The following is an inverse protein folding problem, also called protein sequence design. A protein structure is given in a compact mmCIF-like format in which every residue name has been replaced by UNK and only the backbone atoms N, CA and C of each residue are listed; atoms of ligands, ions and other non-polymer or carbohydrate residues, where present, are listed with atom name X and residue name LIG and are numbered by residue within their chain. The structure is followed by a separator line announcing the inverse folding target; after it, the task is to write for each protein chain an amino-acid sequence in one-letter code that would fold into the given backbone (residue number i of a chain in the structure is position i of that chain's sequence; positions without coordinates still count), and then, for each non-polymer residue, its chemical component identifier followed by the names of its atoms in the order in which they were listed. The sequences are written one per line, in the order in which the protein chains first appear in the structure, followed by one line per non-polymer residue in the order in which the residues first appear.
data_IF_117177889892
#
_entry.id   IF_117177889892
#
_cell.length_a   1.000
_cell.length_b   1.000
_cell.length_c   1.000
_cell.angle_alpha   90.00
_cell.angle_beta   90.00
_cell.angle_gamma   90.00
#
_symmetry.space_group_name_H-M   'P 1'
#
loop_
_entity.id
_entity.type
_entity.pdbx_description
1 polymer ?
#
# COMPACT_ATOMS: atom_id res chain seq x y z
N UNK A 1 18.27 -30.78 -21.98
CA UNK A 1 17.62 -31.15 -20.09
C UNK A 1 17.87 -29.66 -19.68
N UNK A 2 16.53 -29.09 -20.10
CA UNK A 2 16.35 -27.79 -20.46
C UNK A 2 14.72 -27.35 -19.82
N UNK A 3 14.00 -27.29 -20.50
CA UNK A 3 12.31 -27.77 -19.60
C UNK A 3 12.25 -27.81 -18.20
N UNK A 4 12.50 -28.94 -17.56
CA UNK A 4 12.54 -29.05 -16.22
C UNK A 4 12.96 -27.95 -15.79
N UNK A 5 14.14 -27.64 -15.53
CA UNK A 5 14.20 -26.26 -14.56
C UNK A 5 13.38 -25.21 -14.94
N UNK A 6 13.65 -24.50 -16.30
CA UNK A 6 12.41 -23.44 -15.79
C UNK A 6 10.83 -23.68 -15.60
N UNK A 7 10.10 -24.61 -15.48
CA UNK A 7 9.00 -24.67 -14.93
C UNK A 7 9.18 -24.71 -13.53
N UNK A 8 10.76 -25.33 -13.06
CA UNK A 8 11.28 -25.41 -11.62
C UNK A 8 10.78 -23.83 -10.94
N UNK A 9 11.86 -23.21 -11.80
CA UNK A 9 12.10 -21.69 -11.48
C UNK A 9 10.73 -21.10 -11.77
N UNK A 10 10.21 -20.78 -12.37
CA UNK A 10 8.91 -19.82 -12.39
C UNK A 10 7.38 -20.49 -11.31
N UNK A 11 7.80 -21.92 -11.13
CA UNK A 11 7.34 -22.30 -9.84
C UNK A 11 7.86 -21.52 -8.33
N UNK A 12 8.60 -21.80 -8.36
CA UNK A 12 9.67 -21.45 -7.17
C UNK A 12 9.40 -19.63 -7.06
N UNK A 13 9.78 -18.99 -8.15
CA UNK A 13 9.29 -17.13 -7.93
C UNK A 13 8.01 -17.22 -7.76
N UNK A 14 6.91 -17.51 -8.59
CA UNK A 14 5.54 -17.48 -8.04
C UNK A 14 5.13 -17.99 -6.62
N UNK A 15 5.60 -18.88 -5.91
CA UNK A 15 5.34 -19.37 -4.41
C UNK A 15 6.25 -18.33 -3.78
N UNK A 16 7.21 -17.49 -3.88
CA UNK A 16 7.89 -16.47 -3.43
C UNK A 16 7.60 -15.30 -3.27
N UNK A 17 6.67 -14.96 -4.48
CA UNK A 17 6.01 -13.93 -4.85
C UNK A 17 4.45 -14.01 -3.91
N UNK A 18 4.02 -15.06 -3.95
CA UNK A 18 2.60 -15.18 -3.27
C UNK A 18 3.37 -14.90 -1.54
N UNK A 19 4.05 -15.77 -1.30
CA UNK A 19 4.46 -15.73 -0.06
C UNK A 19 4.93 -14.24 0.83
N UNK A 20 5.21 -13.40 -0.52
CA UNK A 20 5.54 -11.85 -0.26
C UNK A 20 4.27 -10.82 -0.24
N UNK A 21 3.34 -11.16 -1.03
CA UNK A 21 1.86 -10.56 -1.25
C UNK A 21 1.16 -11.15 0.43
N UNK A 22 1.09 -12.27 0.88
CA UNK A 22 0.43 -12.83 1.80
C UNK A 22 0.94 -12.23 2.69
N UNK A 23 2.40 -12.58 3.43
CA UNK A 23 3.19 -11.72 4.61
C UNK A 23 3.04 -10.19 4.15
N UNK A 24 2.48 -8.76 3.36
CA UNK A 24 2.21 -7.94 3.25
C UNK A 24 1.32 -7.57 3.39
N UNK A 25 -0.17 -8.45 3.48
CA UNK A 25 -1.30 -8.26 3.97
C UNK A 25 -1.68 -8.57 4.81
N UNK A 26 -0.77 -9.51 5.98
CA UNK A 26 -1.01 -9.86 7.37
C UNK A 26 -0.05 -8.51 7.88
N UNK A 27 0.72 -8.30 7.82
CA UNK A 27 1.66 -7.23 8.40
C UNK A 27 1.07 -5.49 8.11
N UNK A 28 0.03 -5.61 7.19
CA UNK A 28 -1.07 -4.09 6.65
C UNK A 28 -2.40 -4.40 7.43
N UNK A 29 -2.46 -5.59 7.69
CA UNK A 29 -3.45 -6.10 8.59
C UNK A 29 -3.18 -5.79 10.00
N UNK A 30 -2.03 -6.34 10.63
CA UNK A 30 -1.88 -6.11 12.11
C UNK A 30 -1.53 -4.49 12.30
N UNK A 31 -0.40 -4.07 11.59
CA UNK A 31 -0.42 -2.38 11.95
C UNK A 31 -1.97 -1.49 11.76
N UNK A 32 -2.66 -1.83 10.60
CA UNK A 32 -4.20 -1.33 11.02
C UNK A 32 -4.67 -1.38 12.32
N UNK A 33 -4.76 -2.85 12.52
CA UNK A 33 -4.97 -3.01 14.03
C UNK A 33 -4.52 -2.43 15.03
N UNK A 34 -3.03 -2.38 15.25
CA UNK A 34 -2.73 -1.56 15.94
C UNK A 34 -2.58 -0.12 16.09
N UNK A 35 -2.81 0.26 15.15
CA UNK A 35 -3.33 1.61 14.90
C UNK A 35 -5.07 1.78 15.65
N UNK A 36 -6.03 1.15 15.25
CA UNK A 36 -6.97 1.54 16.06
C UNK A 36 -6.78 0.79 17.25
N UNK A 37 -6.08 0.06 17.87
CA UNK A 37 -5.83 -0.15 19.80
C UNK A 37 -5.16 1.08 19.82
N UNK A 38 -4.28 1.35 19.24
CA UNK A 38 -3.95 2.85 20.38
C UNK A 38 -4.68 3.88 20.06
N UNK A 39 -5.69 4.37 18.94
CA UNK A 39 -6.22 5.58 18.88
C UNK A 39 -7.54 5.57 19.58
N UNK A 40 -8.51 3.88 19.95
CA UNK A 40 -9.31 3.80 20.64
C UNK A 40 -8.93 3.78 22.55
N UNK A 41 -7.76 3.56 23.13
CA UNK A 41 -6.73 3.02 23.97
C UNK A 41 -7.18 4.45 25.14
N UNK A 42 -8.86 3.66 25.89
CA UNK A 42 -8.85 4.52 27.04
C UNK A 42 -8.20 3.89 28.24
N UNK A 43 -7.61 4.46 29.08
CA UNK A 43 -6.68 3.38 30.36
C UNK A 43 -7.73 3.55 31.15
N UNK A 44 -9.09 4.42 31.00
CA UNK A 44 -10.02 3.90 32.74
C UNK A 44 -10.45 2.95 31.76
N UNK A 45 -11.14 2.03 30.91
CA UNK A 45 -11.81 1.02 31.20
C UNK A 45 -11.12 -0.25 30.48
N UNK A 46 -10.61 -0.74 30.54
CA UNK A 46 -9.65 -1.69 29.47
C UNK A 46 -10.80 -2.66 28.73
N UNK A 47 -11.59 -3.39 29.41
CA UNK A 47 -12.63 -4.57 28.71
C UNK A 47 -13.46 -4.25 27.53
N UNK A 48 -14.16 -2.66 28.26
CA UNK A 48 -15.20 -2.16 27.02
C UNK A 48 -14.10 -1.74 25.92
N UNK A 49 -13.18 -1.13 25.87
CA UNK A 49 -12.61 -0.68 24.65
C UNK A 49 -12.00 -1.82 23.62
N UNK A 50 -12.13 -3.10 24.37
CA UNK A 50 -11.55 -4.16 23.70
C UNK A 50 -12.77 -4.56 22.63
N UNK A 51 -13.74 -4.71 23.14
CA UNK A 51 -15.17 -5.12 22.53
C UNK A 51 -15.50 -4.00 21.81
N UNK A 52 -15.45 -2.80 21.93
CA UNK A 52 -15.59 -1.42 21.12
C UNK A 52 -14.44 -1.73 19.98
N UNK A 53 -13.34 -1.50 19.94
CA UNK A 53 -11.99 -2.66 19.12
C UNK A 53 -12.54 -3.37 18.42
N UNK A 54 -13.33 -4.34 18.78
CA UNK A 54 -13.72 -5.83 18.31
C UNK A 54 -14.32 -5.67 17.07
N UNK A 55 -15.71 -4.70 17.87
CA UNK A 55 -16.90 -4.08 17.17
C UNK A 55 -16.61 -3.58 15.82
N UNK A 56 -15.28 -3.10 15.65
CA UNK A 56 -14.94 -1.86 14.80
C UNK A 56 -14.09 -3.11 13.88
N UNK A 57 -13.57 -3.76 13.96
CA UNK A 57 -12.39 -4.49 13.60
C UNK A 57 -13.28 -5.66 12.42
N UNK A 58 -14.53 -5.83 13.33
CA UNK A 58 -14.83 -6.85 12.55
C UNK A 58 -16.38 -6.11 11.61
N UNK A 59 -16.71 -5.27 11.39
CA UNK A 59 -17.98 -4.34 10.82
C UNK A 59 -17.12 -4.40 9.63
N UNK A 60 -18.35 -4.65 8.49
CA UNK A 60 -18.25 -4.80 6.85
C UNK A 60 -17.52 -3.68 6.42
N UNK A 61 -17.65 -2.47 7.08
CA UNK A 61 -16.90 -1.19 6.66
C UNK A 61 -15.37 -1.04 6.31
N UNK A 62 -14.40 -1.71 7.78
CA UNK A 62 -13.68 -2.76 7.69
C UNK A 62 -12.84 -3.17 6.74
N UNK A 63 -13.45 -4.23 6.63
CA UNK A 63 -13.28 -5.68 5.37
C UNK A 63 -13.23 -5.01 4.00
N UNK A 64 -14.27 -4.07 4.08
CA UNK A 64 -14.47 -3.14 2.46
C UNK A 64 -13.16 -2.91 2.24
N UNK A 65 -12.34 -1.54 2.86
CA UNK A 65 -11.63 -0.97 2.66
C UNK A 65 -10.29 -2.03 2.99
N UNK A 66 -10.40 -3.03 3.64
CA UNK A 66 -9.24 -3.66 3.87
C UNK A 66 -8.79 -4.80 2.22
N UNK A 67 -10.38 -4.71 1.83
CA UNK A 67 -10.29 -5.46 0.61
C UNK A 67 -9.85 -4.99 -0.81
N UNK A 68 -10.01 -3.50 -0.72
CA UNK A 68 -9.35 -2.66 -0.99
C UNK A 68 -7.87 -2.17 -1.59
N UNK A 69 -7.42 -2.63 -0.46
CA UNK A 69 -5.76 -2.38 -0.13
C UNK A 69 -5.32 -3.50 -0.63
N UNK A 70 -5.62 -4.69 -0.19
CA UNK A 70 -5.64 -6.25 -0.45
C UNK A 70 -5.33 -6.03 -1.87
N UNK A 71 -6.23 -6.11 -3.00
CA UNK A 71 -6.33 -5.80 -4.51
C UNK A 71 -5.60 -5.31 -4.85
N UNK A 72 -5.23 -4.01 -4.07
CA UNK A 72 -3.53 -2.89 -4.72
C UNK A 72 -2.60 -4.00 -4.38
N UNK A 73 -2.18 -4.72 -3.39
CA UNK A 73 -0.54 -5.16 -3.06
C UNK A 73 -1.25 -6.51 -4.16
N UNK A 74 -2.24 -7.01 -4.33
CA UNK A 74 -1.99 -8.41 -5.17
C UNK A 74 -1.78 -7.67 -6.94
N UNK A 75 -2.14 -6.75 -7.39
CA UNK A 75 -1.96 -5.93 -8.43
C UNK A 75 -0.65 -5.58 -8.30
N UNK A 76 -0.21 -5.24 -7.64
CA UNK A 76 1.67 -4.56 -7.87
C UNK A 76 2.31 -6.10 -7.74
N UNK A 77 1.94 -7.47 -6.80
CA UNK A 77 2.60 -8.15 -6.47
C UNK A 77 2.79 -8.96 -7.83
N UNK A 78 1.44 -8.82 -9.12
CA UNK A 78 1.64 -9.29 -10.40
C UNK A 78 2.33 -8.39 -11.02
N UNK A 79 2.37 -7.69 -10.99
CA UNK A 79 2.91 -6.07 -12.17
C UNK A 79 4.27 -6.77 -11.78
N UNK A 80 4.97 -6.70 -10.44
CA UNK A 80 6.41 -6.68 -10.04
C UNK A 80 6.67 -7.91 -10.24
N UNK A 81 6.08 -9.40 -10.36
CA UNK A 81 6.57 -10.79 -10.54
C UNK A 81 6.85 -10.57 -12.07
N UNK A 82 5.76 -10.19 -13.09
CA UNK A 82 6.56 -9.83 -14.53
C UNK A 82 7.56 -8.93 -14.88
N UNK A 83 7.99 -8.58 -13.61
CA UNK A 83 8.97 -7.34 -13.92
C UNK A 83 10.53 -8.64 -13.60
N UNK A 84 10.35 -9.44 -12.35
CA UNK A 84 11.34 -10.20 -12.13
C UNK A 84 11.72 -11.67 -13.07
N UNK A 85 10.40 -12.04 -14.16
CA UNK A 85 10.39 -12.84 -15.42
C UNK A 85 10.93 -12.39 -16.32
N UNK A 86 11.11 -10.93 -16.45
CA UNK A 86 11.67 -10.19 -17.72
C UNK A 86 13.28 -10.29 -16.79
N UNK A 87 13.90 -10.89 -17.43
CA UNK A 87 15.83 -10.22 -17.28
C UNK A 87 16.17 -9.25 -17.78
N UNK A 88 16.24 -7.95 -17.07
CA UNK A 88 16.38 -6.61 -17.34
C UNK A 88 17.87 -7.11 -17.50
N UNK A 89 18.57 -6.58 -18.68
CA UNK A 89 19.74 -6.40 -19.01
C UNK A 89 20.51 -4.94 -18.30
N UNK A 90 21.48 -5.32 -17.59
CA UNK A 90 22.25 -4.08 -16.82
C UNK A 90 22.74 -3.18 -17.66
N UNK A 91 21.52 -1.90 -17.01
CA UNK A 91 21.96 -0.63 -17.71
C UNK A 91 23.13 -0.24 -17.52
N UNK A 92 24.29 0.44 -18.47
CA UNK A 92 25.53 0.83 -18.09
C UNK A 92 26.13 2.06 -17.72
N UNK A 93 24.55 2.92 -17.65
CA UNK A 93 25.10 4.38 -17.34
C UNK A 93 23.79 4.78 -16.69
N UNK A 94 23.72 5.95 -15.86
CA UNK A 94 22.93 6.70 -14.96
C UNK A 94 21.78 7.63 -16.12
N UNK A 95 22.19 7.78 -17.16
CA UNK A 95 21.33 8.12 -18.34
C UNK A 95 20.16 7.31 -18.61
N UNK A 96 20.83 6.15 -18.88
CA UNK A 96 20.33 5.06 -19.67
C UNK A 96 18.92 4.51 -18.29
N UNK A 97 19.29 4.64 -17.05
CA UNK A 97 18.82 4.41 -15.88
C UNK A 97 17.18 5.01 -15.61
N UNK A 98 18.06 6.89 -16.20
CA UNK A 98 16.33 7.68 -16.30
C UNK A 98 15.66 7.40 -17.79
N UNK A 99 16.48 7.41 -18.77
CA UNK A 99 15.90 6.85 -20.09
C UNK A 99 14.84 5.53 -19.71
N UNK A 100 15.15 4.47 -19.07
CA UNK A 100 13.94 3.55 -18.56
C UNK A 100 13.23 3.80 -17.94
N UNK A 101 13.19 4.55 -17.10
CA UNK A 101 12.00 4.94 -15.97
C UNK A 101 10.64 5.64 -17.07
N UNK A 102 10.82 5.94 -17.91
CA UNK A 102 10.19 6.84 -19.39
C UNK A 102 9.41 6.11 -20.00
N UNK A 103 9.64 4.69 -19.87
CA UNK A 103 9.20 3.36 -20.55
C UNK A 103 7.48 3.22 -19.97
N UNK A 104 6.74 3.02 -20.66
CA UNK A 104 5.31 2.42 -19.99
C UNK A 104 5.22 1.67 -19.04
N UNK A 105 5.88 0.58 -19.35
CA UNK A 105 5.95 -0.30 -17.93
C UNK A 105 6.31 0.38 -16.63
N UNK A 106 7.75 1.02 -16.68
CA UNK A 106 8.18 1.71 -15.54
C UNK A 106 7.00 2.57 -14.92
N UNK A 107 6.28 3.30 -15.78
CA UNK A 107 5.11 3.96 -15.56
C UNK A 107 4.52 3.54 -14.70
N UNK A 108 3.81 2.16 -15.17
CA UNK A 108 2.60 1.70 -14.69
C UNK A 108 3.24 1.26 -12.80
N UNK A 109 4.60 0.70 -12.96
CA UNK A 109 5.26 0.38 -11.50
C UNK A 109 5.27 1.32 -10.59
N UNK A 110 5.56 2.94 -11.12
CA UNK A 110 5.47 3.91 -9.80
C UNK A 110 4.06 4.19 -9.96
N UNK A 111 3.22 4.39 -11.11
CA UNK A 111 1.90 4.56 -10.57
C UNK A 111 1.48 3.82 -10.00
N UNK A 112 1.90 2.26 -9.13
CA UNK A 112 1.34 1.34 -8.43
C UNK A 112 1.88 1.69 -7.73
N UNK A 113 2.98 2.19 -7.40
CA UNK A 113 4.01 2.27 -5.95
C UNK A 113 3.23 3.49 -5.55
N UNK A 114 2.91 4.83 -5.82
CA UNK A 114 2.47 5.65 -5.59
C UNK A 114 0.94 5.48 -5.07
N UNK A 115 0.01 5.11 -5.70
CA UNK A 115 -1.25 4.33 -5.85
C UNK A 115 -1.51 3.97 -4.15
N UNK A 116 -0.33 2.50 -3.72
CA UNK A 116 -0.31 2.15 -2.15
C UNK A 116 0.19 3.15 -1.17
N UNK A 117 0.73 4.27 -1.38
CA UNK A 117 1.19 5.43 -0.76
C UNK A 117 0.28 5.70 -0.28
N UNK A 118 -0.79 6.66 -1.10
CA UNK A 118 -2.16 6.98 -1.21
C UNK A 118 -3.24 6.43 -0.60
N UNK A 119 -2.94 4.93 -0.85
CA UNK A 119 -4.21 3.98 -0.42
C UNK A 119 -4.02 3.75 0.65
N UNK A 120 -2.74 3.46 1.37
CA UNK A 120 -2.36 3.00 2.76
C UNK A 120 -2.34 4.16 3.46
N UNK A 121 -2.31 5.43 3.18
CA UNK A 121 -2.42 6.39 4.39
C UNK A 121 -4.08 6.98 4.38
N UNK A 122 -5.02 6.85 2.80
CA UNK A 122 -6.18 7.02 3.16
C UNK A 122 -6.63 6.10 4.34
N UNK A 123 -6.30 4.96 4.16
CA UNK A 123 -7.10 3.52 4.77
C UNK A 123 -6.67 4.01 6.28
N UNK A 124 -5.42 4.41 6.50
CA UNK A 124 -4.84 4.67 8.25
C UNK A 124 -6.17 5.90 8.34
N UNK A 125 -5.78 7.23 7.47
CA UNK A 125 -6.87 8.60 8.23
C UNK A 125 -8.27 7.80 8.08
N UNK A 126 -9.05 6.76 7.12
CA UNK A 126 -10.36 6.48 7.24
C UNK A 126 -10.90 5.46 8.64
N UNK A 127 -9.51 5.28 9.51
CA UNK A 127 -9.68 4.66 10.77
C UNK A 127 -9.58 5.53 11.41
N UNK A 128 -9.14 6.70 11.64
CA UNK A 128 -8.60 7.53 13.02
C UNK A 128 -10.37 8.38 12.86
N UNK A 129 -10.65 8.10 13.95
CA UNK A 129 -12.18 9.19 14.12
C UNK A 129 -11.62 10.70 14.53
N UNK A 130 -13.02 10.94 13.70
CA UNK A 130 -12.87 12.80 13.77
C UNK A 130 -12.38 13.36 12.25
N UNK A 131 -12.17 14.59 12.75
CA UNK A 131 -11.72 15.43 11.44
C UNK A 131 -10.42 15.04 10.47
N UNK A 132 -10.08 13.66 10.79
CA UNK A 132 -9.27 13.24 9.60
C UNK A 132 -10.08 12.36 8.39
N UNK A 133 -11.10 11.66 8.87
CA UNK A 133 -11.85 10.87 8.34
C UNK A 133 -12.71 11.00 6.84
N UNK A 134 -12.42 12.75 6.91
CA UNK A 134 -13.22 13.37 5.54
C UNK A 134 -12.44 14.41 4.81
N UNK A 135 -12.53 14.26 3.58
CA UNK A 135 -11.01 15.18 2.50
C UNK A 135 -12.18 16.41 2.82
N UNK A 136 -13.21 16.96 3.02
CA UNK A 136 -13.96 18.51 3.03
C UNK A 136 -14.83 17.95 4.50
N UNK A 137 -14.66 19.36 5.04
CA UNK A 137 -16.05 19.78 5.80
C UNK A 137 -16.60 20.99 5.54
N UNK A 138 -18.18 20.99 6.15
CA UNK A 138 -18.88 21.94 5.88
C UNK A 138 -18.52 23.37 6.57
N UNK A 139 -18.59 23.67 5.28
CA UNK A 139 -18.39 25.60 6.08
C UNK A 139 -19.25 26.13 5.86
N UNK A 140 -19.38 27.36 6.48
CA UNK A 140 -20.38 28.37 6.54
C UNK A 140 -20.65 28.78 5.11
N UNK A 141 -20.08 29.05 4.12
CA UNK A 141 -20.36 28.53 2.83
C UNK A 141 -19.74 27.78 1.97
N UNK A 142 -20.04 26.24 1.82
CA UNK A 142 -20.04 25.48 1.10
C UNK A 142 -18.64 24.28 1.72
N UNK A 143 -18.03 23.49 0.74
CA UNK A 143 -16.97 22.66 1.43
C UNK A 143 -15.38 22.96 1.92
N UNK A 144 -15.31 23.23 2.23
CA UNK A 144 -13.61 23.17 3.29
C UNK A 144 -13.08 22.00 2.92
N UNK A 145 -11.51 22.58 2.56
CA UNK A 145 -10.60 21.22 2.22
C UNK A 145 -10.09 20.96 3.16
N UNK A 146 -9.83 19.98 3.97
CA UNK A 146 -8.80 19.96 5.43
C UNK A 146 -7.76 19.55 5.19
N UNK A 147 -6.91 20.73 5.38
CA UNK A 147 -5.57 20.57 5.18
C UNK A 147 -4.44 19.69 5.24
N UNK A 148 -4.55 18.93 7.08
CA UNK A 148 -4.44 18.14 7.49
C UNK A 148 -4.15 16.20 6.82
N UNK A 149 -5.38 16.47 6.10
CA UNK A 149 -5.45 15.06 5.30
C UNK A 149 -5.03 15.27 3.70
N UNK A 150 -5.02 16.46 3.48
CA UNK A 150 -4.23 16.52 2.54
C UNK A 150 -3.07 16.79 2.64
N UNK A 151 -2.11 16.94 2.97
CA UNK A 151 -0.95 17.09 3.79
C UNK A 151 -0.09 15.77 3.96
N UNK A 152 -1.17 14.86 4.78
CA UNK A 152 -0.81 13.25 5.05
C UNK A 152 -0.77 12.81 3.45
N UNK A 153 -1.72 12.51 2.99
CA UNK A 153 -1.76 11.86 1.07
C UNK A 153 -0.94 12.58 0.68
N UNK A 154 -0.47 13.68 0.41
CA UNK A 154 0.81 14.14 0.15
C UNK A 154 2.05 13.12 0.80
N UNK A 155 2.12 13.45 1.64
CA UNK A 155 3.32 12.59 2.53
C UNK A 155 3.52 10.98 1.79
N UNK A 156 2.06 10.21 1.54
CA UNK A 156 1.83 9.43 1.21
C UNK A 156 2.52 9.17 -0.04
N UNK A 157 2.21 9.84 -1.14
CA UNK A 157 2.59 9.78 -2.62
C UNK A 157 4.45 10.07 -2.21
N UNK A 158 4.72 10.97 -1.64
CA UNK A 158 5.99 10.96 -1.51
C UNK A 158 6.87 9.84 -1.12
N UNK A 159 6.21 9.29 -0.39
CA UNK A 159 7.16 7.69 0.04
C UNK A 159 6.78 6.51 -0.91
N UNK A 160 5.89 6.73 -1.53
CA UNK A 160 5.68 6.03 -2.54
C UNK A 160 6.74 6.50 -4.03
N UNK A 161 6.79 7.62 -4.37
CA UNK A 161 8.16 8.01 -5.16
C UNK A 161 9.05 8.14 -5.30
N UNK A 162 9.63 7.94 -3.41
CA UNK A 162 10.75 7.72 -2.90
C UNK A 162 11.26 6.36 -3.33
N UNK A 163 10.32 5.07 -2.84
CA UNK A 163 10.63 4.15 -3.09
C UNK A 163 10.44 3.68 -4.64
N UNK A 164 10.10 4.23 -5.28
CA UNK A 164 10.04 3.80 -6.59
C UNK A 164 11.25 4.11 -7.47
N UNK A 165 11.81 5.63 -6.97
CA UNK A 165 13.12 6.11 -7.65
C UNK A 165 14.17 5.07 -6.96
N UNK A 166 14.11 5.08 -5.88
CA UNK A 166 15.28 3.93 -4.84
C UNK A 166 15.47 2.71 -5.27
N UNK A 167 14.14 2.60 -5.52
CA UNK A 167 14.13 0.45 -6.37
C UNK A 167 14.97 0.54 -7.59
N UNK A 168 14.71 1.70 -7.91
CA UNK A 168 14.96 1.95 -10.22
C UNK A 168 16.49 2.49 -10.33
N UNK A 169 17.60 2.89 -9.29
CA UNK A 169 18.57 3.79 -9.18
C UNK A 169 19.55 2.01 -8.27
N UNK A 170 18.75 1.34 -7.63
CA UNK A 170 19.53 -0.04 -6.94
C UNK A 170 19.88 -1.17 -8.18
#
# INVERSE_FOLDING_TARGET
MTEIGHKGCKELLFRRMSMAVVSSIIVQFFFVSCVVLITHLSITKPLSWLEDTWSIITCFRMWCHFLVLALVIVLQGVVCSKNYLKSEAPTTTRFAVFCSLLTPHNFLVGALNLTIGIVLVWLHLAFEEGNYSSFSKPCKEGSCLVEEHSFLLMAGVWTGAYYFIKNSFS
#
